data_IF_590014095302
#
_entry.id   IF_590014095302
#
_cell.length_a   1.000
_cell.length_b   1.000
_cell.length_c   1.000
_cell.angle_alpha   90.00
_cell.angle_beta   90.00
_cell.angle_gamma   90.00
#
_symmetry.space_group_name_H-M   'P 1'
#
loop_
_entity.id
_entity.type
_entity.pdbx_description
1 polymer ?
#
# COMPACT_ATOMS: atom_id res chain seq x y z
N UNK A 1 -1.20 -12.89 -3.73
CA UNK A 1 -1.32 -11.82 -5.09
C UNK A 1 -3.20 -11.45 -5.41
N UNK A 2 -3.35 -10.16 -5.95
CA UNK A 2 -4.69 -9.87 -5.89
C UNK A 2 -4.90 -10.00 -7.49
N UNK A 3 -4.75 -11.14 -8.26
CA UNK A 3 -4.91 -10.74 -9.63
C UNK A 3 -6.03 -10.49 -10.20
N UNK A 4 -5.96 -9.19 -11.44
CA UNK A 4 -7.00 -8.94 -11.30
C UNK A 4 -8.01 -7.83 -10.69
N UNK A 5 -7.61 -7.59 -9.51
CA UNK A 5 -8.34 -7.26 -8.44
C UNK A 5 -9.61 -8.19 -7.60
N UNK A 6 -9.31 -9.68 -8.04
CA UNK A 6 -9.98 -10.31 -7.44
C UNK A 6 -9.29 -11.06 -6.25
N UNK A 7 -10.06 -10.70 -4.75
CA UNK A 7 -9.38 -10.78 -3.78
C UNK A 7 -8.66 -12.53 -3.79
N UNK A 8 -7.73 -13.21 -2.85
CA UNK A 8 -7.28 -14.22 -2.39
C UNK A 8 -8.34 -14.42 -1.35
N UNK A 9 -8.48 -15.82 -1.35
CA UNK A 9 -9.20 -16.55 0.18
C UNK A 9 -8.58 -16.37 1.25
N UNK A 10 -8.54 -14.78 1.64
CA UNK A 10 -7.51 -14.40 2.83
C UNK A 10 -7.84 -14.70 4.36
N UNK A 11 -9.20 -15.00 4.61
CA UNK A 11 -9.54 -15.88 5.78
C UNK A 11 -8.48 -17.46 6.55
N UNK A 12 -8.47 -17.71 4.70
CA UNK A 12 -7.60 -19.35 5.17
C UNK A 12 -6.17 -18.76 5.11
N UNK A 13 -5.77 -18.08 4.25
CA UNK A 13 -4.40 -17.64 4.33
C UNK A 13 -4.27 -17.23 5.50
N UNK A 14 -4.43 -15.97 6.13
CA UNK A 14 -3.94 -15.18 7.83
C UNK A 14 -4.62 -16.64 8.28
N UNK A 15 -5.58 -17.33 8.59
CA UNK A 15 -5.43 -18.82 9.55
C UNK A 15 -4.52 -19.62 9.63
N UNK A 16 -3.64 -19.73 7.94
CA UNK A 16 -2.63 -20.61 7.59
C UNK A 16 -0.87 -19.76 8.51
N UNK A 17 -0.68 -18.79 8.29
CA UNK A 17 0.05 -17.79 8.46
C UNK A 17 -0.04 -17.58 10.31
N UNK A 18 -0.79 -17.45 10.80
CA UNK A 18 -1.20 -17.39 12.44
C UNK A 18 -0.66 -18.83 13.02
N UNK A 19 -0.98 -19.74 12.44
CA UNK A 19 -0.38 -21.22 12.85
C UNK A 19 0.96 -21.42 13.20
N UNK A 20 1.52 -20.96 11.78
CA UNK A 20 2.78 -21.09 11.61
C UNK A 20 3.98 -20.13 11.56
N UNK A 21 3.28 -18.92 11.93
CA UNK A 21 3.75 -17.44 12.56
C UNK A 21 4.47 -16.88 11.53
N UNK A 22 3.73 -16.90 10.63
CA UNK A 22 4.19 -16.26 8.81
C UNK A 22 3.87 -15.10 8.82
N UNK A 23 4.89 -14.16 8.37
CA UNK A 23 4.33 -12.97 7.98
C UNK A 23 3.68 -12.72 6.55
N UNK A 24 2.74 -12.18 5.95
CA UNK A 24 1.61 -11.71 5.16
C UNK A 24 1.94 -10.57 4.15
N UNK A 25 2.55 -10.71 3.57
CA UNK A 25 2.66 -9.57 2.39
C UNK A 25 1.54 -9.62 1.17
N UNK A 26 1.09 -8.24 1.26
CA UNK A 26 -0.47 -8.62 -0.15
C UNK A 26 0.51 -7.88 -0.70
N UNK A 27 0.16 -8.71 -2.25
CA UNK A 27 0.59 -7.70 -3.40
C UNK A 27 -0.83 -7.35 -3.97
N UNK A 28 -1.53 -6.15 -3.38
CA UNK A 28 -2.40 -5.62 -4.25
C UNK A 28 -2.40 -4.43 -5.10
N UNK A 29 -1.01 -4.66 -6.14
CA UNK A 29 -0.94 -3.59 -6.83
C UNK A 29 -2.14 -3.58 -8.11
N UNK A 30 -2.55 -4.58 -8.22
CA UNK A 30 -4.12 -4.49 -8.94
C UNK A 30 -5.70 -4.16 -8.29
N UNK A 31 -5.58 -3.80 -7.00
CA UNK A 31 -6.36 -4.46 -6.32
C UNK A 31 -6.79 -3.04 -5.48
N UNK A 32 -6.31 -1.90 -6.03
CA UNK A 32 -7.06 -0.32 -5.09
C UNK A 32 -8.68 -0.22 -5.56
N UNK A 33 -9.07 -0.09 -4.59
CA UNK A 33 -10.74 -0.36 -4.05
C UNK A 33 -10.98 -1.48 -4.39
N UNK A 34 -10.31 -2.42 -4.37
CA UNK A 34 -11.29 -3.61 -4.37
C UNK A 34 -11.43 -4.13 -2.62
N UNK A 35 -12.22 -5.22 -2.60
CA UNK A 35 -12.75 -5.83 -0.98
C UNK A 35 -12.92 -7.05 -1.24
N UNK A 36 -12.19 -7.65 0.15
CA UNK A 36 -12.91 -9.05 0.47
C UNK A 36 -13.25 -9.02 2.05
N UNK A 37 -14.70 -9.40 1.79
CA UNK A 37 -15.44 -9.26 2.86
C UNK A 37 -15.85 -7.76 3.54
N UNK A 38 -16.14 -6.94 2.91
CA UNK A 38 -16.10 -5.54 3.16
C UNK A 38 -14.52 -4.85 3.61
N UNK A 39 -13.24 -5.23 3.40
CA UNK A 39 -12.34 -5.20 4.00
C UNK A 39 -11.31 -4.89 2.72
N UNK A 40 -10.85 -3.44 2.80
CA UNK A 40 -10.19 -2.93 1.42
C UNK A 40 -8.80 -4.36 1.57
N UNK A 41 -8.80 -4.71 0.15
CA UNK A 41 -7.51 -5.14 -0.05
C UNK A 41 -6.02 -4.44 0.17
N UNK A 42 -4.57 -5.32 0.62
CA UNK A 42 -3.88 -4.66 0.61
C UNK A 42 -3.98 -4.03 2.50
N UNK A 43 -5.16 -4.33 3.67
CA UNK A 43 -5.24 -4.00 4.52
C UNK A 43 -5.59 -5.02 5.77
N UNK A 44 -5.46 -6.28 5.39
CA UNK A 44 -5.79 -7.74 5.58
C UNK A 44 -4.16 -8.29 5.85
N UNK A 45 -3.06 -8.26 5.48
CA UNK A 45 -1.96 -8.84 5.87
C UNK A 45 -1.66 -8.09 6.74
N UNK A 46 0.05 -8.55 6.70
CA UNK A 46 0.90 -7.74 8.14
C UNK A 46 1.57 -6.59 7.05
N UNK A 47 1.32 -6.72 5.78
CA UNK A 47 2.29 -5.54 5.27
C UNK A 47 1.38 -5.80 3.64
N UNK A 48 0.72 -4.19 2.97
CA UNK A 48 -0.02 -4.26 1.81
C UNK A 48 1.07 -3.43 0.81
N UNK A 49 1.31 -4.07 -0.46
CA UNK A 49 1.80 -2.99 -1.04
C UNK A 49 0.22 -2.92 -2.68
N UNK A 50 0.43 -1.69 -3.09
CA UNK A 50 0.53 -0.62 -3.97
C UNK A 50 0.72 -0.25 -5.17
N UNK A 51 0.44 -0.69 -6.29
CA UNK A 51 0.93 0.33 -7.62
C UNK A 51 0.09 1.42 -7.91
N UNK A 52 1.14 2.58 -8.41
CA UNK A 52 0.12 3.66 -9.53
C UNK A 52 1.05 4.10 -10.75
N UNK A 53 1.54 2.60 -10.94
CA UNK A 53 2.15 2.32 -12.63
C UNK A 53 0.93 3.14 -13.57
N UNK A 54 1.20 3.76 -14.58
CA UNK A 54 0.29 4.05 -15.40
C UNK A 54 -1.36 3.21 -16.28
N UNK A 55 -1.00 2.13 -16.29
CA UNK A 55 -1.48 0.88 -16.49
C UNK A 55 -2.31 0.48 -15.08
N UNK A 56 -2.57 1.05 -14.43
CA UNK A 56 -2.90 0.15 -13.41
C UNK A 56 -4.59 1.43 -12.82
N UNK A 57 -5.23 1.29 -11.95
CA UNK A 57 -6.66 1.81 -11.83
C UNK A 57 -6.56 3.12 -11.80
N UNK A 58 -5.36 3.62 -10.63
CA UNK A 58 -5.18 4.92 -10.63
C UNK A 58 -3.73 5.05 -10.67
N UNK A 59 -3.70 6.51 -10.72
CA UNK A 59 -1.86 6.26 -11.25
C UNK A 59 -1.27 7.68 -10.61
N UNK A 60 -0.14 7.81 -10.38
CA UNK A 60 1.07 8.95 -9.83
C UNK A 60 1.60 9.09 -10.88
N UNK A 61 0.95 9.76 -12.09
CA UNK A 61 1.63 10.74 -13.28
C UNK A 61 2.73 9.29 -14.02
N UNK A 62 2.36 8.47 -13.92
CA UNK A 62 3.59 7.29 -14.79
C UNK A 62 3.48 6.79 -13.92
N UNK A 63 4.17 6.97 -12.54
CA UNK A 63 5.24 5.70 -11.83
C UNK A 63 4.68 6.24 -10.34
N UNK A 64 4.31 4.78 -9.51
CA UNK A 64 4.14 5.20 -8.10
C UNK A 64 4.10 3.89 -7.13
N UNK A 65 3.79 4.07 -6.13
CA UNK A 65 3.17 2.66 -5.26
C UNK A 65 3.15 3.13 -3.66
N UNK A 66 2.22 2.49 -2.77
CA UNK A 66 2.34 2.68 -1.67
C UNK A 66 2.57 1.60 -0.64
N UNK A 67 3.19 1.51 0.44
CA UNK A 67 3.17 0.67 1.47
C UNK A 67 2.37 0.88 2.31
N UNK A 68 1.32 -0.04 2.84
CA UNK A 68 0.51 -0.26 3.93
C UNK A 68 0.79 -1.02 4.91
N UNK A 69 1.23 -0.60 5.79
CA UNK A 69 1.80 -1.25 7.58
C UNK A 69 1.06 -1.10 8.37
N UNK A 70 -0.16 -2.58 8.18
CA UNK A 70 -0.73 -2.93 9.12
C UNK A 70 -1.16 -3.81 10.36
N UNK A 71 0.34 -4.10 10.44
CA UNK A 71 0.64 -4.83 11.91
C UNK A 71 1.70 -3.37 12.05
N UNK A 72 1.20 -2.83 13.71
CA UNK A 72 1.15 -1.59 14.38
C UNK A 72 3.11 -1.63 14.82
N UNK A 73 3.30 -3.24 15.03
CA UNK A 73 4.71 -3.22 15.46
C UNK A 73 6.06 -3.09 14.55
N UNK A 74 4.98 -3.15 13.29
CA UNK A 74 6.58 -2.74 11.92
C UNK A 74 6.28 -1.16 11.41
N UNK A 75 5.88 -0.45 11.97
CA UNK A 75 5.61 0.73 11.90
C UNK A 75 6.98 1.53 11.97
N UNK A 76 7.50 2.02 13.00
CA UNK A 76 9.01 2.16 13.33
C UNK A 76 9.76 1.98 12.47
N UNK A 77 10.14 0.14 12.52
CA UNK A 77 10.52 0.11 11.38
C UNK A 77 10.76 0.51 10.22
N UNK A 78 9.41 0.15 9.82
CA UNK A 78 9.02 1.02 7.88
C UNK A 78 9.30 2.38 7.72
N UNK A 79 9.29 3.30 8.93
CA UNK A 79 9.61 4.21 9.25
C UNK A 79 11.32 4.75 8.47
N UNK A 80 11.98 4.08 9.73
CA UNK A 80 13.31 4.15 9.62
C UNK A 80 14.05 3.62 7.56
N UNK A 81 13.46 2.28 7.67
CA UNK A 81 14.16 2.04 6.11
C UNK A 81 13.64 2.94 5.23
N UNK A 82 12.57 3.64 4.90
CA UNK A 82 12.18 4.37 4.12
C UNK A 82 13.25 6.03 4.13
N UNK A 83 13.15 6.37 5.22
CA UNK A 83 14.08 7.29 5.90
C UNK A 83 15.39 7.25 5.38
N UNK A 84 16.03 5.98 4.86
CA UNK A 84 16.81 6.26 4.43
C UNK A 84 17.98 5.53 5.69
N UNK A 85 17.60 4.95 6.56
CA UNK A 85 17.92 4.11 7.28
C UNK A 85 18.47 5.27 8.69
N UNK A 86 17.46 6.12 8.96
CA UNK A 86 17.55 7.30 9.78
C UNK A 86 16.08 7.23 10.54
N UNK A 87 16.39 7.27 12.22
CA UNK A 87 15.01 8.07 12.69
C UNK A 87 14.47 9.16 12.65
N UNK A 88 14.77 9.77 11.45
CA UNK A 88 14.29 11.26 11.28
C UNK A 88 12.73 11.47 11.31
N UNK A 89 11.92 10.55 11.36
CA UNK A 89 10.51 10.69 11.21
C UNK A 89 10.32 10.78 13.00
N UNK A 90 10.88 10.21 13.96
CA UNK A 90 11.28 10.36 15.18
C UNK A 90 11.65 11.92 15.74
N UNK A 91 12.58 12.20 15.05
CA UNK A 91 13.32 13.74 15.19
C UNK A 91 11.92 14.70 14.96
N UNK A 92 10.90 14.58 13.77
CA UNK A 92 10.18 15.55 13.30
C UNK A 92 9.02 15.24 14.33
N UNK A 93 8.87 14.24 15.23
CA UNK A 93 7.95 14.14 16.00
C UNK A 93 8.54 14.84 17.44
N UNK A 94 9.38 15.32 17.71
CA UNK A 94 9.81 15.81 18.89
C UNK A 94 10.84 14.30 19.89
N UNK A 95 10.39 12.85 19.74
CA UNK A 95 10.74 12.12 20.45
C UNK A 95 12.77 12.11 20.90
N UNK A 96 13.11 12.33 19.64
CA UNK A 96 14.85 12.73 20.11
C UNK A 96 15.43 13.86 19.67
N UNK A 97 16.52 14.51 20.04
CA UNK A 97 17.22 15.46 19.81
C UNK A 97 17.70 16.05 18.69
N UNK A 98 18.25 14.72 18.14
CA UNK A 98 19.03 14.72 16.79
C UNK A 98 18.14 13.17 16.52
N UNK A 99 18.07 13.27 14.91
CA UNK A 99 18.30 12.10 13.92
C UNK A 99 19.62 11.51 13.95
N UNK A 100 19.88 10.40 13.98
CA UNK A 100 21.08 9.67 13.51
C UNK A 100 20.51 8.31 11.93
N UNK A 101 21.89 7.68 11.65
CA UNK A 101 21.90 6.32 11.02
C UNK A 101 21.99 5.03 12.43
N UNK A 102 20.39 4.63 11.80
CA UNK A 102 20.27 3.41 12.95
C UNK A 102 20.55 2.58 12.34
N UNK A 103 20.29 2.11 10.83
CA UNK A 103 20.28 1.00 10.19
C UNK A 103 20.13 0.77 8.79
N UNK A 104 20.56 -0.27 7.92
CA UNK A 104 20.54 -0.02 6.55
C UNK A 104 19.40 0.51 6.13
N UNK A 105 18.80 1.55 5.11
CA UNK A 105 17.83 1.59 4.37
C UNK A 105 18.22 1.91 2.97
N UNK A 106 16.79 2.53 2.57
CA UNK A 106 16.86 2.97 1.01
C UNK A 106 15.93 4.65 1.04
N UNK A 107 15.68 4.85 -0.21
CA UNK A 107 14.62 5.93 -0.30
C UNK A 107 13.56 5.71 -0.90
N UNK A 108 12.35 5.30 -0.03
CA UNK A 108 11.19 5.00 -0.83
C UNK A 108 10.49 6.48 -0.84
N UNK A 109 10.48 7.23 -1.32
CA UNK A 109 9.71 8.22 -1.05
C UNK A 109 9.40 8.65 -2.73
N UNK A 110 7.94 9.01 -2.87
CA UNK A 110 7.39 9.57 -3.85
C UNK A 110 7.46 11.27 -4.16
N UNK A 111 7.76 11.83 -4.92
CA UNK A 111 8.15 13.33 -5.60
C UNK A 111 6.20 14.27 -5.15
N UNK A 112 6.20 14.96 -4.35
CA UNK A 112 4.81 15.34 -3.98
C UNK A 112 4.15 16.29 -5.37
N UNK A 113 5.16 16.35 -6.50
CA UNK A 113 4.51 16.23 -7.91
C UNK A 113 3.53 15.14 -8.22
N UNK A 114 4.09 13.65 -8.39
CA UNK A 114 3.58 12.78 -8.58
C UNK A 114 2.34 12.39 -7.48
N UNK A 115 2.36 12.83 -5.99
CA UNK A 115 1.41 12.71 -4.90
C UNK A 115 0.29 13.80 -5.16
N UNK A 116 0.87 15.08 -5.88
CA UNK A 116 -0.66 16.09 -6.26
C UNK A 116 -1.02 15.53 -7.00
N UNK A 117 -1.03 14.64 -8.36
CA UNK A 117 -1.62 13.79 -9.65
C UNK A 117 -2.08 12.68 -9.26
N UNK A 118 -1.58 11.85 -8.41
CA UNK A 118 -2.24 10.63 -7.39
C UNK A 118 -3.18 11.39 -6.62
N UNK A 119 -3.30 12.56 -6.25
CA UNK A 119 -4.54 13.23 -5.75
C UNK A 119 -5.57 13.24 -5.82
N UNK A 120 -5.64 14.16 -7.12
CA UNK A 120 -6.77 14.22 -8.11
C UNK A 120 -7.39 13.00 -8.41
N UNK A 121 -6.62 11.67 -9.17
CA UNK A 121 -7.14 10.26 -9.24
C UNK A 121 -8.04 9.50 -7.67
N UNK A 122 -7.50 9.80 -6.76
CA UNK A 122 -8.13 9.79 -5.41
C UNK A 122 -9.39 9.70 -5.36
N UNK A 123 -9.22 11.92 -5.25
CA UNK A 123 -10.09 11.81 -4.92
C UNK A 123 -11.71 11.78 -5.79
N UNK A 124 -11.14 11.22 -7.51
CA UNK A 124 -12.11 10.94 -8.69
C UNK A 124 -12.33 9.46 -8.01
N UNK A 125 -11.97 8.47 -7.07
CA UNK A 125 -11.64 7.01 -6.67
C UNK A 125 -13.10 6.42 -7.31
N UNK A 126 -14.06 6.76 -6.73
CA UNK A 126 -15.30 6.21 -6.87
C UNK A 126 -16.24 6.12 -8.19
N UNK A 127 -15.66 7.33 -8.50
CA UNK A 127 -16.04 7.72 -10.30
C UNK A 127 -15.48 6.73 -11.33
N UNK A 128 -14.42 6.74 -10.73
CA UNK A 128 -12.98 6.00 -11.76
C UNK A 128 -13.54 4.29 -11.40
N UNK A 129 -13.94 4.05 -10.52
CA UNK A 129 -14.19 2.40 -9.91
C UNK A 129 -15.55 1.86 -10.92
N UNK A 130 -16.89 2.74 -10.00
CA UNK A 130 -17.49 2.47 -10.85
C UNK A 130 -17.66 2.67 -12.41
N UNK A 131 -17.26 3.65 -13.81
CA UNK A 131 -17.19 3.90 -15.04
C UNK A 131 -16.20 1.95 -14.78
N UNK A 132 -14.81 1.41 -14.50
CA UNK A 132 -14.98 0.66 -14.62
C UNK A 132 -15.27 -0.94 -14.75
N UNK A 133 -15.78 -0.92 -14.23
CA UNK A 133 -17.14 -2.00 -14.07
C UNK A 133 -18.45 -1.77 -14.36
N UNK A 134 -18.71 -0.78 -14.79
CA UNK A 134 -19.70 -0.84 -15.99
C UNK A 134 -19.18 -1.22 -17.43
N UNK A 135 -18.18 -0.73 -17.77
CA UNK A 135 -17.41 -1.30 -19.14
C UNK A 135 -16.99 -3.04 -18.74
N UNK A 136 -16.69 -3.24 -17.78
CA UNK A 136 -16.26 -4.49 -17.75
C UNK A 136 -17.70 -5.39 -17.78
N UNK A 137 -18.85 -5.10 -17.10
CA UNK A 137 -20.42 -5.69 -17.03
C UNK A 137 -21.22 -5.37 -18.50
N UNK A 138 -20.55 -4.87 -19.57
CA UNK A 138 -20.82 -4.39 -20.88
C UNK A 138 -20.41 -5.67 -21.61
N UNK A 139 -18.99 -6.62 -21.56
CA UNK A 139 -18.09 -7.87 -21.63
C UNK A 139 -18.74 -9.15 -21.72
N UNK A 140 -19.87 -9.32 -20.46
CA UNK A 140 -20.46 -10.08 -19.98
C UNK A 140 -21.96 -10.16 -20.29
#
# INVERSE_FOLDING_TARGET
MHYAGVACEMDTIMAIADKYNLFVVEDAAQGVMSTYKGRALGTIGHIGCFSFHETKNYTAGGEGGATLINDRTLVERAEIIREKGTNRSQFFRGLVDKYTWRDIGSSYLMSDLQAAYLWAQLEAAERINQQRLALWQELL
#
